data_IF_458014492414
#
_entry.id   IF_458014492414
#
_cell.length_a   1.000
_cell.length_b   1.000
_cell.length_c   1.000
_cell.angle_alpha   90.00
_cell.angle_beta   90.00
_cell.angle_gamma   90.00
#
_symmetry.space_group_name_H-M   'P 1'
#
loop_
_entity.id
_entity.type
_entity.pdbx_description
1 polymer ?
#
# COMPACT_ATOMS: atom_id res chain seq x y z
N UNK A 1 13.84 4.63 15.54
CA UNK A 1 13.09 3.82 15.11
C UNK A 1 13.17 2.08 15.29
N UNK A 2 14.49 2.03 14.69
CA UNK A 2 14.49 0.55 15.17
C UNK A 2 14.38 0.21 16.44
N UNK A 3 15.64 0.84 17.32
CA UNK A 3 15.67 0.82 18.49
C UNK A 3 14.52 0.93 19.20
N UNK A 4 13.50 2.15 19.16
CA UNK A 4 12.44 2.22 20.16
C UNK A 4 11.54 1.11 20.08
N UNK A 5 11.60 0.38 18.50
CA UNK A 5 10.56 -1.13 18.57
C UNK A 5 11.55 -2.27 19.29
N UNK A 6 12.90 -1.78 19.11
CA UNK A 6 13.81 -3.20 20.14
C UNK A 6 13.36 -2.79 22.01
N UNK A 7 13.60 -1.70 21.92
CA UNK A 7 13.50 -1.60 23.57
C UNK A 7 11.65 -1.60 23.58
N UNK A 8 10.70 -1.82 23.09
CA UNK A 8 9.38 -1.88 23.06
C UNK A 8 8.93 -3.52 23.08
N UNK A 9 10.06 -4.26 23.07
CA UNK A 9 10.12 -5.89 22.76
C UNK A 9 9.36 -6.25 21.13
N UNK A 10 9.27 -5.37 20.38
CA UNK A 10 8.21 -5.27 19.35
C UNK A 10 9.61 -5.82 17.99
N UNK A 11 9.54 -7.18 17.39
CA UNK A 11 10.25 -8.15 16.69
C UNK A 11 9.49 -8.29 15.51
N UNK A 12 10.00 -8.79 14.73
CA UNK A 12 9.38 -9.63 13.33
C UNK A 12 8.56 -10.99 13.81
N UNK A 13 9.37 -11.26 15.29
CA UNK A 13 8.65 -12.69 15.21
C UNK A 13 7.49 -12.73 16.37
N UNK A 14 7.36 -11.45 16.76
CA UNK A 14 6.38 -11.11 17.93
C UNK A 14 4.67 -10.13 17.06
N UNK A 15 5.22 -9.26 16.26
CA UNK A 15 4.00 -8.65 15.64
C UNK A 15 4.28 -8.85 13.98
N UNK A 16 3.30 -8.66 13.77
CA UNK A 16 3.05 -8.72 12.10
C UNK A 16 3.00 -7.08 11.30
N UNK A 17 4.23 -5.87 11.69
CA UNK A 17 4.51 -4.93 11.50
C UNK A 17 5.07 -4.80 10.28
N UNK A 18 4.66 -3.85 9.28
CA UNK A 18 5.25 -3.18 8.58
C UNK A 18 6.10 -1.67 8.43
N UNK A 19 7.15 -1.23 8.56
CA UNK A 19 7.25 -0.12 8.10
C UNK A 19 7.21 0.76 6.78
N UNK A 20 6.81 1.74 6.71
CA UNK A 20 6.71 2.21 5.81
C UNK A 20 7.07 4.08 5.39
N UNK A 21 7.74 4.18 4.34
CA UNK A 21 8.08 5.83 4.08
C UNK A 21 8.10 5.74 2.57
N UNK A 22 7.74 7.12 2.24
CA UNK A 22 8.22 8.00 1.33
C UNK A 22 9.57 8.11 0.61
N UNK A 23 10.45 7.98 1.80
CA UNK A 23 11.87 7.82 1.01
C UNK A 23 12.27 6.78 0.64
N UNK A 24 12.41 6.38 -0.54
CA UNK A 24 12.88 5.49 -0.83
C UNK A 24 14.68 5.02 -0.59
N UNK A 25 15.64 6.02 -0.25
CA UNK A 25 16.59 5.73 0.14
C UNK A 25 16.95 5.33 1.72
N UNK A 26 15.60 6.12 2.48
CA UNK A 26 15.68 5.41 3.86
C UNK A 26 14.95 4.05 3.19
N UNK A 27 14.35 3.86 3.28
CA UNK A 27 13.77 2.38 3.04
C UNK A 27 14.84 1.18 2.68
N UNK A 28 15.75 1.83 1.66
CA UNK A 28 17.38 1.44 1.37
C UNK A 28 18.05 0.83 2.54
N UNK A 29 18.30 2.24 2.96
CA UNK A 29 19.19 2.10 4.16
C UNK A 29 18.70 1.11 5.17
N UNK A 30 17.02 0.96 5.84
CA UNK A 30 17.01 0.17 6.36
C UNK A 30 17.30 -1.16 6.23
N UNK A 31 16.83 -1.51 4.78
CA UNK A 31 17.20 -2.92 4.30
C UNK A 31 19.03 -3.47 4.70
N UNK A 32 19.86 -2.17 3.81
CA UNK A 32 21.46 -3.00 3.10
C UNK A 32 21.87 -2.41 4.54
N UNK A 33 22.18 -1.20 5.95
CA UNK A 33 22.51 -1.19 6.39
C UNK A 33 22.43 -1.69 7.65
N UNK A 34 20.69 -1.52 8.17
CA UNK A 34 20.50 -2.43 9.59
C UNK A 34 20.32 -3.64 9.05
N UNK A 35 19.90 -4.31 8.03
CA UNK A 35 19.41 -5.86 8.18
C UNK A 35 17.98 -5.87 8.61
N UNK A 36 17.35 -4.79 8.33
CA UNK A 36 15.71 -5.02 9.11
C UNK A 36 15.00 -6.19 8.59
N UNK A 37 14.80 -7.03 9.53
CA UNK A 37 13.85 -8.24 8.78
C UNK A 37 12.51 -7.84 8.53
N UNK A 38 11.40 -6.57 9.22
CA UNK A 38 10.44 -6.22 8.95
C UNK A 38 10.07 -5.74 7.48
N UNK A 39 8.77 -5.90 7.08
CA UNK A 39 8.17 -5.42 6.08
C UNK A 39 8.31 -4.32 5.96
N UNK A 40 8.73 -4.08 4.76
CA UNK A 40 9.01 -2.82 3.96
C UNK A 40 8.06 -1.85 3.15
N UNK A 41 7.38 -0.94 2.87
CA UNK A 41 6.17 -0.70 2.04
C UNK A 41 6.70 0.83 1.47
N UNK A 42 7.33 1.34 0.70
CA UNK A 42 7.54 1.93 -0.50
C UNK A 42 5.93 2.94 -0.46
N UNK A 43 5.63 4.09 0.12
CA UNK A 43 5.09 4.83 -0.02
C UNK A 43 4.81 5.61 -1.38
N UNK A 44 4.08 5.81 -2.66
CA UNK A 44 4.21 6.29 -3.78
C UNK A 44 3.51 7.62 -3.46
N UNK A 45 3.65 8.97 -3.47
CA UNK A 45 3.12 9.66 -3.72
C UNK A 45 3.03 10.64 -4.98
N UNK A 46 2.71 11.77 -5.50
CA UNK A 46 2.96 12.52 -7.04
C UNK A 46 4.47 13.51 -6.37
N UNK A 47 5.44 13.48 -7.28
CA UNK A 47 6.56 14.35 -7.46
C UNK A 47 6.31 15.83 -6.74
N UNK A 48 5.17 16.65 -6.73
CA UNK A 48 4.92 17.99 -6.39
C UNK A 48 4.61 17.88 -5.21
N UNK A 49 4.34 16.90 -4.25
CA UNK A 49 4.19 16.84 -2.59
C UNK A 49 5.17 17.31 -2.13
N UNK A 50 6.46 17.12 -2.40
CA UNK A 50 7.40 17.41 -1.37
C UNK A 50 7.20 16.02 -0.66
N UNK A 51 7.19 15.09 -0.28
CA UNK A 51 7.16 14.33 0.25
C UNK A 51 8.68 13.69 0.74
N UNK A 52 9.21 13.68 -0.58
CA UNK A 52 10.52 13.34 -0.18
C UNK A 52 11.30 13.86 -1.66
N UNK A 53 12.41 13.24 -1.64
CA UNK A 53 13.54 13.78 -3.08
C UNK A 53 13.31 12.27 -3.50
N UNK A 54 12.38 11.20 -3.07
CA UNK A 54 12.28 10.05 -4.48
C UNK A 54 11.33 10.50 -5.75
N UNK A 55 12.07 10.34 -7.27
CA UNK A 55 11.17 9.84 -8.21
C UNK A 55 9.73 9.09 -8.28
N UNK A 56 9.06 9.36 -7.87
CA UNK A 56 7.49 8.31 -7.81
C UNK A 56 7.23 8.54 -9.02
N UNK A 57 7.10 9.17 -10.04
CA UNK A 57 6.78 8.92 -11.56
C UNK A 57 7.71 7.61 -12.32
N UNK A 58 8.99 7.76 -11.75
CA UNK A 58 9.87 6.44 -12.27
C UNK A 58 9.84 5.45 -11.25
N UNK A 59 9.45 5.26 -10.01
CA UNK A 59 9.04 4.15 -9.41
C UNK A 59 7.77 3.94 -9.82
N UNK A 60 6.58 4.21 -10.07
CA UNK A 60 5.18 3.62 -11.20
C UNK A 60 5.24 2.74 -11.99
N UNK A 61 6.57 3.36 -12.71
CA UNK A 61 7.45 2.07 -13.98
C UNK A 61 7.52 0.76 -14.35
N UNK A 62 7.26 0.03 -14.75
CA UNK A 62 7.98 -1.71 -14.32
C UNK A 62 9.19 -2.28 -14.11
N UNK A 63 10.58 -0.86 -14.57
CA UNK A 63 11.64 -0.86 -14.25
C UNK A 63 11.84 -0.33 -13.08
N UNK A 64 11.04 1.03 -12.36
CA UNK A 64 10.99 1.07 -11.40
C UNK A 64 10.86 0.29 -10.30
N UNK A 65 9.67 -0.51 -9.98
CA UNK A 65 8.82 -1.94 -9.59
C UNK A 65 10.09 -2.55 -9.50
N UNK A 66 10.48 -3.09 -10.66
CA UNK A 66 10.90 -4.08 -10.39
C UNK A 66 12.47 -3.98 -9.41
N UNK A 67 13.54 -3.20 -9.78
CA UNK A 67 14.52 -2.32 -8.99
C UNK A 67 13.94 -2.51 -7.32
N UNK A 68 12.66 -1.57 -7.26
CA UNK A 68 12.33 -1.30 -5.98
C UNK A 68 11.83 -2.77 -5.21
N UNK A 69 11.66 -4.16 -5.76
CA UNK A 69 11.20 -5.31 -5.02
C UNK A 69 12.98 -6.02 -4.67
N UNK A 70 13.94 -4.98 -4.87
CA UNK A 70 15.12 -5.33 -3.83
C UNK A 70 14.94 -4.92 -2.63
N UNK A 71 14.34 -3.98 -2.21
CA UNK A 71 14.47 -3.40 -1.41
C UNK A 71 13.32 -3.53 -0.13
N UNK A 72 11.95 -3.66 -0.69
CA UNK A 72 10.74 -3.31 -0.73
C UNK A 72 9.97 -4.28 -0.61
N UNK A 73 9.03 -5.04 -0.18
CA UNK A 73 7.66 -6.07 -0.01
C UNK A 73 7.32 -5.47 -0.78
N UNK A 74 6.42 -4.24 -0.68
CA UNK A 74 5.26 -4.03 -0.85
C UNK A 74 5.03 -2.14 -1.34
N UNK A 75 4.48 -2.03 -2.42
CA UNK A 75 4.00 -0.41 -2.22
C UNK A 75 2.91 -0.06 -1.73
N UNK A 76 3.02 1.10 -1.19
CA UNK A 76 1.62 2.05 -0.57
C UNK A 76 1.32 3.07 -2.02
N UNK A 77 0.64 3.31 -2.73
CA UNK A 77 0.58 4.02 -3.89
C UNK A 77 -0.61 5.26 -3.26
N UNK A 78 -0.67 6.24 -4.19
CA UNK A 78 -1.99 6.97 -3.49
C UNK A 78 -3.30 6.13 -4.15
N UNK A 79 -4.46 6.26 -3.88
CA UNK A 79 -5.11 5.66 -4.95
C UNK A 79 -5.79 5.98 -6.16
N UNK A 80 -5.24 7.44 -6.35
CA UNK A 80 -5.76 7.94 -7.40
C UNK A 80 -4.60 7.29 -8.64
N UNK A 81 -3.49 6.83 -8.28
CA UNK A 81 -2.79 5.80 -9.28
C UNK A 81 -3.26 4.87 -9.63
N UNK A 82 -4.05 4.20 -9.20
CA UNK A 82 -4.57 2.69 -9.18
C UNK A 82 -5.86 2.41 -10.36
N UNK A 83 -7.19 3.91 -10.40
CA UNK A 83 -7.35 3.73 -11.16
C UNK A 83 -7.94 5.35 -12.07
N UNK A 84 -8.48 5.04 -13.03
CA UNK A 84 -9.24 6.63 -13.82
C UNK A 84 -10.59 5.75 -14.08
N UNK A 85 -11.22 7.30 -14.13
CA UNK A 85 -12.89 7.37 -14.82
C UNK A 85 -12.67 6.91 -16.53
N UNK A 86 -13.61 5.85 -16.53
CA UNK A 86 -13.89 6.12 -18.20
C UNK A 86 -15.15 6.90 -18.64
N UNK A 87 -14.83 7.04 -20.42
CA UNK A 87 -16.05 7.99 -20.49
C UNK A 87 -17.45 7.70 -20.16
N UNK A 88 -17.77 6.43 -19.96
CA UNK A 88 -19.19 5.85 -19.17
C UNK A 88 -18.98 6.27 -17.66
N UNK A 89 -18.68 7.40 -17.04
CA UNK A 89 -18.44 7.13 -15.60
C UNK A 89 -17.78 6.78 -14.62
N UNK A 90 -17.24 5.32 -15.49
CA UNK A 90 -17.30 4.30 -14.49
C UNK A 90 -15.12 4.18 -14.19
N UNK A 91 -14.92 3.41 -13.11
CA UNK A 91 -13.69 3.88 -12.56
C UNK A 91 -12.82 2.14 -13.52
N UNK A 92 -11.85 2.48 -14.07
CA UNK A 92 -11.02 1.12 -14.73
C UNK A 92 -9.43 1.13 -14.16
N UNK A 93 -9.46 -0.07 -13.35
CA UNK A 93 -8.32 -0.21 -13.18
C UNK A 93 -7.24 0.02 -13.76
N UNK A 94 -6.08 0.98 -13.42
CA UNK A 94 -4.61 1.04 -14.48
C UNK A 94 -3.88 0.04 -13.90
N UNK A 95 -2.49 -0.36 -14.81
CA UNK A 95 -1.76 -1.80 -14.63
C UNK A 95 -1.05 -1.66 -13.70
N UNK A 96 -0.79 -0.53 -12.65
CA UNK A 96 -0.03 -0.53 -11.58
C UNK A 96 0.23 -1.56 -10.43
N UNK A 97 -1.07 -2.09 -10.31
CA UNK A 97 -1.08 -3.49 -9.44
C UNK A 97 -1.00 -4.50 -9.94
N UNK A 98 -1.23 -4.78 -11.06
CA UNK A 98 -0.41 -5.92 -11.94
C UNK A 98 1.09 -5.67 -12.08
N UNK A 99 1.27 -4.35 -12.27
CA UNK A 99 2.59 -4.60 -12.70
C UNK A 99 3.62 -5.05 -11.81
N UNK A 100 2.82 -4.12 -10.07
CA UNK A 100 3.67 -4.16 -9.23
C UNK A 100 4.12 -5.88 -8.87
N UNK A 101 2.81 -6.42 -8.88
CA UNK A 101 2.52 -8.13 -8.41
C UNK A 101 3.69 -8.79 -9.42
N UNK A 102 4.05 -8.47 -10.97
CA UNK A 102 4.55 -8.93 -11.96
C UNK A 102 5.96 -8.87 -11.15
N UNK A 103 6.18 -7.69 -10.32
CA UNK A 103 7.76 -7.58 -9.41
C UNK A 103 7.64 -8.24 -8.53
N UNK A 104 6.67 -8.78 -7.70
CA UNK A 104 7.13 -9.32 -6.53
C UNK A 104 6.25 -8.31 -5.26
N UNK A 105 5.64 -7.36 -5.62
CA UNK A 105 5.43 -6.74 -4.56
C UNK A 105 3.90 -6.64 -4.19
N UNK A 106 3.69 -6.72 -2.91
CA UNK A 106 2.16 -6.37 -2.59
C UNK A 106 1.86 -5.30 -2.72
N UNK A 107 0.00 -4.75 -2.67
CA UNK A 107 -0.14 -3.39 -3.15
C UNK A 107 -0.91 -3.05 -1.83
N UNK A 108 -0.78 -1.92 -1.10
CA UNK A 108 -1.29 -1.45 0.00
C UNK A 108 -1.90 0.25 -0.32
N UNK A 109 -3.07 0.48 -0.99
CA UNK A 109 -2.67 1.54 -1.36
C UNK A 109 -3.49 2.95 -0.27
N UNK A 110 -2.96 4.19 -0.04
CA UNK A 110 -3.72 4.98 0.93
C UNK A 110 -4.29 6.27 -0.17
N UNK A 111 -5.32 7.02 0.60
CA UNK A 111 -6.25 6.55 2.15
C UNK A 111 -7.64 6.54 1.66
N UNK A 112 -7.88 5.80 2.22
CA UNK A 112 -9.63 5.07 1.81
C UNK A 112 -10.75 6.02 3.24
N UNK A 113 -11.12 7.13 2.53
CA UNK A 113 -11.92 7.77 3.49
C UNK A 113 -13.05 7.97 3.15
N UNK A 114 -14.15 7.93 4.36
CA UNK A 114 -15.34 7.94 3.91
C UNK A 114 -16.07 9.59 3.86
N UNK A 115 -15.01 10.21 4.81
CA UNK A 115 -15.77 11.59 4.45
C UNK A 115 -14.93 12.67 3.03
N UNK A 116 -14.14 11.78 2.36
CA UNK A 116 -13.21 12.47 0.83
C UNK A 116 -13.05 11.10 0.20
N UNK A 117 -14.26 10.68 -0.50
CA UNK A 117 -14.54 9.62 -1.61
C UNK A 117 -13.46 9.95 -2.83
N UNK A 118 -12.28 9.14 -2.83
CA UNK A 118 -12.51 9.32 -4.54
C UNK A 118 -13.59 9.28 -5.65
N UNK A 119 -13.00 10.07 -6.76
CA UNK A 119 -14.28 10.09 -7.56
C UNK A 119 -14.41 9.10 -8.28
N UNK A 120 -15.89 8.57 -8.59
CA UNK A 120 -16.46 7.27 -9.26
C UNK A 120 -17.27 6.47 -8.17
N UNK A 121 -16.88 6.48 -6.57
CA UNK A 121 -17.58 6.02 -6.03
C UNK A 121 -18.49 6.58 -4.96
N UNK A 122 -19.83 5.81 -4.95
CA UNK A 122 -20.87 6.31 -4.08
C UNK A 122 -20.46 6.26 -2.39
N UNK A 123 -19.55 5.65 -2.19
CA UNK A 123 -19.70 4.86 -0.74
C UNK A 123 -17.83 4.51 -1.10
N UNK A 124 -17.75 4.56 0.57
CA UNK A 124 -16.70 3.94 1.35
C UNK A 124 -16.91 2.31 0.82
N UNK A 125 -17.27 1.34 1.04
CA UNK A 125 -17.73 0.21 1.41
C UNK A 125 -17.78 -0.19 -0.55
N UNK A 126 -18.33 0.41 -1.31
CA UNK A 126 -18.22 0.23 -2.92
C UNK A 126 -16.73 0.52 -3.56
N UNK A 127 -16.54 2.05 -2.88
CA UNK A 127 -14.77 1.73 -2.97
C UNK A 127 -13.89 0.97 -2.70
N UNK A 128 -14.17 0.21 -1.56
CA UNK A 128 -13.13 -0.84 -0.90
C UNK A 128 -13.20 -1.97 -1.68
N UNK A 129 -14.61 -2.56 -2.10
CA UNK A 129 -14.99 -3.63 -2.57
C UNK A 129 -14.58 -3.79 -3.90
N UNK A 130 -14.38 -2.73 -4.53
CA UNK A 130 -13.74 -2.34 -5.89
C UNK A 130 -12.26 -2.48 -5.78
N UNK A 131 -11.72 -1.70 -5.01
CA UNK A 131 -10.15 -2.13 -5.27
C UNK A 131 -9.72 -2.79 -4.52
N UNK A 132 -10.34 -3.64 -3.96
CA UNK A 132 -9.83 -5.47 -3.82
C UNK A 132 -10.20 -6.10 -5.13
N UNK A 133 -11.33 -6.08 -5.65
CA UNK A 133 -11.98 -7.38 -6.19
C UNK A 133 -11.50 -7.21 -8.08
N UNK A 134 -11.36 -5.88 -8.16
CA UNK A 134 -11.33 -5.11 -9.25
C UNK A 134 -9.80 -4.45 -9.79
N UNK A 135 -9.31 -3.69 -8.62
CA UNK A 135 -7.92 -3.32 -8.57
C UNK A 135 -6.68 -4.50 -8.76
N UNK A 136 -7.44 -5.45 -7.65
CA UNK A 136 -6.47 -6.57 -6.85
C UNK A 136 -5.31 -5.73 -6.11
N UNK A 137 -5.97 -4.90 -4.88
CA UNK A 137 -5.02 -4.46 -3.78
C UNK A 137 -4.95 -5.68 -2.93
N UNK A 138 -3.97 -6.13 -2.17
CA UNK A 138 -3.65 -6.69 -1.15
C UNK A 138 -3.90 -6.04 0.18
N UNK A 139 -3.50 -4.82 0.42
CA UNK A 139 -4.15 -4.04 1.73
C UNK A 139 -4.97 -2.98 1.45
N UNK A 140 -5.19 -2.19 2.30
CA UNK A 140 -5.31 -0.78 2.01
C UNK A 140 -4.93 -0.09 3.48
N UNK A 141 -4.80 1.18 3.36
CA UNK A 141 -4.74 2.21 4.63
C UNK A 141 -6.37 3.29 4.84
N UNK A 142 -6.75 3.37 5.99
CA UNK A 142 -7.98 3.63 6.01
C UNK A 142 -8.15 4.49 7.63
N UNK A 143 -8.94 4.99 7.50
CA UNK A 143 -9.32 6.41 8.49
C UNK A 143 -10.66 5.42 9.35
N UNK A 144 -11.47 4.69 8.68
CA UNK A 144 -12.53 4.04 8.55
C UNK A 144 -12.59 2.77 8.94
N UNK A 145 -11.40 1.93 9.93
CA UNK A 145 -11.45 0.26 9.67
C UNK A 145 -12.27 -0.44 10.07
N UNK A 146 -13.03 -0.38 11.03
CA UNK A 146 -14.31 -1.00 11.23
C UNK A 146 -15.33 -0.98 10.00
N UNK A 147 -15.36 -0.12 9.06
CA UNK A 147 -16.05 -0.25 7.74
C UNK A 147 -15.40 -0.74 6.55
N UNK A 148 -14.04 -1.04 6.61
CA UNK A 148 -13.21 -1.77 5.59
C UNK A 148 -13.08 -3.03 6.09
N UNK A 149 -13.14 -3.80 7.93
CA UNK A 149 -13.27 -4.84 8.35
C UNK A 149 -14.64 -5.92 7.85
N UNK A 150 -15.90 -4.94 8.00
CA UNK A 150 -16.88 -4.97 7.71
C UNK A 150 -16.43 -5.92 5.89
N UNK A 151 -16.51 -5.07 4.81
CA UNK A 151 -16.16 -5.31 3.88
C UNK A 151 -15.41 -6.57 3.55
N UNK A 152 -14.50 -6.41 3.63
CA UNK A 152 -13.63 -7.77 3.75
C UNK A 152 -14.05 -9.03 4.44
N UNK A 153 -14.69 -9.54 5.96
CA UNK A 153 -15.55 -9.98 6.41
C UNK A 153 -16.81 -10.62 4.83
N UNK A 154 -17.49 -9.87 4.39
CA UNK A 154 -18.61 -9.77 3.24
C UNK A 154 -17.86 -10.68 2.37
N UNK A 155 -16.30 -10.61 2.04
CA UNK A 155 -15.49 -11.08 1.23
C UNK A 155 -15.09 -12.25 1.50
N UNK A 156 -15.16 -12.72 2.56
CA UNK A 156 -14.10 -13.84 3.00
C UNK A 156 -12.94 -13.52 3.37
N UNK A 157 -12.40 -12.73 3.22
CA UNK A 157 -10.98 -12.33 3.37
C UNK A 157 -9.78 -11.75 4.05
N UNK A 158 -10.88 -11.47 5.29
CA UNK A 158 -10.33 -11.32 6.58
C UNK A 158 -9.84 -12.81 7.00
N UNK A 159 -8.44 -13.01 7.36
CA UNK A 159 -7.72 -13.66 7.88
C UNK A 159 -7.88 -13.85 9.18
N UNK A 160 -8.61 -14.00 9.97
CA UNK A 160 -8.41 -14.29 11.65
C UNK A 160 -7.12 -14.80 12.03
N UNK A 161 -5.63 -14.28 12.21
CA UNK A 161 -5.13 -14.34 12.95
C UNK A 161 -5.20 -14.46 14.48
N UNK A 162 -5.26 -16.12 15.13
CA UNK A 162 -5.69 -16.21 16.35
C UNK A 162 -4.62 -15.61 16.95
N UNK A 163 -4.89 -14.72 18.45
CA UNK A 163 -4.21 -14.28 19.51
C UNK A 163 -3.59 -15.37 19.84
N UNK A 164 -2.33 -15.27 20.10
CA UNK A 164 -1.70 -16.21 20.84
C UNK A 164 -1.82 -15.99 22.15
#
# INVERSE_FOLDING_TARGET
LLASLADAGVSVDTEPLCIQCFDAAELRRLREEFSTGFRLVQLIGENDWGESHTDYDALRTREGLATLAGTADAIGPWVGHLYTIGSDGRPRATRLAADAHAAGLDVHPYTFRADDLAPGFPDLEEMIRWFVTEAGVDGLFTDFPDRAVAVLNELGLVRHVPRR
#
